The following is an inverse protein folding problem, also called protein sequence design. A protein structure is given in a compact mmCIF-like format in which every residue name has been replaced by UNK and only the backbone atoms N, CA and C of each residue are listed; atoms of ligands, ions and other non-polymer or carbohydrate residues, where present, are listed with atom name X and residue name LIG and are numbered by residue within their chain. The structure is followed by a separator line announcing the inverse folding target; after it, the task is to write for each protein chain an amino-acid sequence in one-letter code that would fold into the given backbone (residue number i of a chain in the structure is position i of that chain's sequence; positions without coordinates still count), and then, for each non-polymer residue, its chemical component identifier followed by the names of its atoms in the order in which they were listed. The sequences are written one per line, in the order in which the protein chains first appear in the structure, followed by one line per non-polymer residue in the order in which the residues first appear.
data_IF_043087962235
#
_entry.id   IF_043087962235
#
_cell.length_a   1.000
_cell.length_b   1.000
_cell.length_c   1.000
_cell.angle_alpha   90.00
_cell.angle_beta   90.00
_cell.angle_gamma   90.00
#
_symmetry.space_group_name_H-M   'P 1'
#
loop_
_entity.id
_entity.type
_entity.pdbx_description
1 polymer ?
#
# COMPACT_ATOMS: atom_id res chain seq x y z
N UNK A 1 -26.47 0.82 -19.16
CA UNK A 1 -25.49 1.81 -19.37
C UNK A 1 -26.16 2.96 -18.15
N UNK A 2 -24.94 3.26 -17.19
CA UNK A 2 -25.90 3.82 -16.53
C UNK A 2 -26.42 5.77 -16.21
N UNK A 3 -26.32 6.22 -17.15
CA UNK A 3 -26.43 7.44 -17.53
C UNK A 3 -25.10 8.12 -17.95
N UNK A 4 -25.32 9.10 -18.82
CA UNK A 4 -24.25 10.08 -18.21
C UNK A 4 -23.62 10.90 -17.32
N UNK A 5 -24.26 11.42 -16.37
CA UNK A 5 -24.27 11.96 -15.19
C UNK A 5 -23.02 11.26 -13.72
N UNK A 6 -23.98 9.69 -14.22
CA UNK A 6 -23.35 8.59 -13.29
C UNK A 6 -22.02 8.33 -13.61
N UNK A 7 -21.77 8.02 -15.33
CA UNK A 7 -20.40 8.11 -15.78
C UNK A 7 -19.46 9.02 -15.62
N UNK A 8 -20.07 10.11 -15.52
CA UNK A 8 -18.52 11.25 -14.99
C UNK A 8 -18.46 11.09 -13.76
N UNK A 9 -19.47 11.42 -12.71
CA UNK A 9 -19.12 10.86 -11.38
C UNK A 9 -18.03 9.95 -11.29
N UNK A 10 -18.92 8.75 -11.56
CA UNK A 10 -17.74 7.78 -11.51
C UNK A 10 -15.96 7.75 -11.82
N UNK A 11 -16.10 8.27 -12.96
CA UNK A 11 -15.10 8.86 -14.04
C UNK A 11 -14.02 10.18 -13.33
N UNK A 12 -14.43 11.28 -12.36
CA UNK A 12 -13.94 11.66 -11.42
C UNK A 12 -13.61 11.35 -10.62
N UNK A 13 -14.05 10.02 -9.67
CA UNK A 13 -13.74 9.50 -8.62
C UNK A 13 -12.51 8.24 -8.94
N UNK A 14 -12.69 7.42 -10.04
CA UNK A 14 -11.47 7.14 -10.67
C UNK A 14 -10.58 8.13 -10.66
N UNK A 15 -10.26 8.93 -11.32
CA UNK A 15 -8.60 9.83 -11.78
C UNK A 15 -8.25 10.49 -10.27
N UNK A 16 -9.64 10.80 -9.38
CA UNK A 16 -9.44 11.20 -7.95
C UNK A 16 -8.72 10.20 -7.16
N UNK A 17 -8.63 8.98 -7.20
CA UNK A 17 -8.42 7.63 -6.74
C UNK A 17 -7.35 7.36 -6.69
N UNK A 18 -6.51 7.30 -8.34
CA UNK A 18 -5.11 6.78 -9.12
C UNK A 18 -4.42 8.51 -8.87
N UNK A 19 -4.83 9.84 -8.72
CA UNK A 19 -4.27 10.52 -8.43
C UNK A 19 -3.47 10.78 -6.70
N UNK A 20 -4.13 10.91 -6.08
CA UNK A 20 -4.20 10.07 -4.88
C UNK A 20 -3.21 9.04 -4.31
N UNK A 21 -3.83 7.54 -4.61
CA UNK A 21 -2.93 6.72 -4.35
C UNK A 21 -1.27 7.07 -5.10
N UNK A 22 -1.07 7.80 -5.94
CA UNK A 22 0.11 8.00 -7.04
C UNK A 22 0.88 8.88 -5.73
N UNK A 23 0.17 10.23 -5.29
CA UNK A 23 0.73 10.89 -4.26
C UNK A 23 1.07 9.99 -3.27
N UNK A 24 0.70 9.64 -2.57
CA UNK A 24 1.06 8.47 -1.19
C UNK A 24 1.85 7.72 -1.34
N UNK A 25 2.09 6.99 -2.77
CA UNK A 25 2.98 5.70 -3.28
C UNK A 25 4.55 6.23 -3.43
N UNK A 26 4.29 7.52 -3.93
CA UNK A 26 5.74 8.13 -4.65
C UNK A 26 6.16 8.86 -3.12
N UNK A 27 4.92 9.63 -2.35
CA UNK A 27 5.72 10.19 -0.96
C UNK A 27 6.51 8.87 -0.12
N UNK A 28 5.93 7.91 0.27
CA UNK A 28 6.24 6.46 0.72
C UNK A 28 7.64 6.22 0.29
N UNK A 29 7.82 6.28 -1.40
CA UNK A 29 8.95 6.02 -1.78
C UNK A 29 9.94 6.61 -1.30
N UNK A 30 9.53 8.00 -1.23
CA UNK A 30 10.78 9.08 -0.60
C UNK A 30 11.22 8.50 0.56
N UNK A 31 10.65 8.31 1.56
CA UNK A 31 10.86 8.18 2.97
C UNK A 31 11.75 6.66 2.77
N UNK A 32 11.52 5.85 2.40
CA UNK A 32 12.16 4.33 1.96
C UNK A 32 13.64 4.26 0.97
N UNK A 33 13.69 5.61 0.64
CA UNK A 33 14.71 5.71 -0.25
C UNK A 33 15.80 6.52 0.99
N UNK A 34 15.36 7.65 2.07
CA UNK A 34 16.16 7.76 3.04
C UNK A 34 16.58 7.36 3.61
N UNK A 35 15.57 6.02 4.47
CA UNK A 35 15.86 5.00 4.75
C UNK A 35 17.21 4.32 4.31
N UNK A 36 17.05 3.71 3.02
CA UNK A 36 18.29 3.21 2.19
C UNK A 36 19.67 3.96 1.99
N UNK A 37 19.19 5.07 2.31
CA UNK A 37 20.48 6.46 2.00
C UNK A 37 21.50 5.94 3.59
N UNK A 38 20.07 6.19 4.48
CA UNK A 38 21.01 5.74 6.36
C UNK A 38 21.75 4.47 6.40
N UNK A 39 21.54 3.40 5.68
CA UNK A 39 21.43 2.47 5.84
C UNK A 39 23.00 2.20 5.00
N UNK A 40 23.12 2.59 4.03
CA UNK A 40 24.54 2.81 3.21
C UNK A 40 25.28 3.35 4.07
N UNK A 41 24.95 4.22 4.73
CA UNK A 41 25.59 5.32 5.54
C UNK A 41 25.97 6.70 4.82
N UNK A 42 25.03 6.74 3.60
CA UNK A 42 25.72 7.99 2.90
C UNK A 42 24.15 8.83 3.53
N UNK A 43 24.70 9.85 4.04
CA UNK A 43 23.66 11.48 4.46
C UNK A 43 23.39 12.49 3.22
N UNK A 44 22.25 11.41 2.77
CA UNK A 44 21.81 12.12 1.49
C UNK A 44 20.05 12.37 2.10
N UNK A 45 19.98 13.65 2.09
CA UNK A 45 18.23 14.01 2.94
C UNK A 45 17.89 14.58 1.93
N UNK A 46 16.83 13.88 1.32
CA UNK A 46 15.96 14.39 0.19
C UNK A 46 14.93 15.49 0.38
N UNK A 47 14.71 15.74 1.94
CA UNK A 47 13.86 17.10 1.77
C UNK A 47 14.76 18.19 2.01
N UNK A 48 14.49 19.57 1.26
CA UNK A 48 14.84 20.42 1.04
C UNK A 48 13.97 21.51 1.93
N UNK A 49 14.06 21.72 2.93
CA UNK A 49 13.57 23.09 3.51
C UNK A 49 14.03 24.39 3.26
N UNK A 50 13.08 25.49 2.62
CA UNK A 50 13.24 26.53 2.00
C UNK A 50 11.85 27.68 2.50
N UNK A 51 12.59 28.16 4.14
CA UNK A 51 11.83 29.09 4.89
C UNK A 51 10.87 27.91 5.83
N UNK A 52 9.71 28.18 5.50
CA UNK A 52 8.62 27.70 6.28
C UNK A 52 8.01 26.27 5.32
N UNK A 53 8.41 25.75 4.51
CA UNK A 53 8.05 24.60 3.72
C UNK A 53 8.79 23.84 3.36
N UNK A 54 9.04 22.88 3.90
CA UNK A 54 9.59 21.25 3.25
C UNK A 54 9.37 20.98 2.15
N UNK A 55 10.10 20.66 1.48
CA UNK A 55 10.03 20.41 -0.06
C UNK A 55 10.68 18.60 0.22
N UNK A 56 10.25 17.93 -0.26
CA UNK A 56 11.00 16.53 -0.86
C UNK A 56 11.08 16.12 -2.01
N UNK A 57 12.13 16.31 -3.00
CA UNK A 57 12.32 16.35 -4.06
C UNK A 57 11.90 15.03 -4.82
N UNK A 58 12.46 14.17 -3.75
CA UNK A 58 12.57 12.18 -4.56
C UNK A 58 11.02 12.15 -4.69
N UNK A 59 9.55 12.20 -4.14
CA UNK A 59 8.77 12.02 -4.98
C UNK A 59 8.61 12.61 -6.25
N UNK A 60 9.00 13.58 -6.27
CA UNK A 60 9.16 14.35 -7.98
C UNK A 60 10.06 13.22 -8.78
N UNK A 61 10.86 13.11 -8.58
CA UNK A 61 11.94 12.35 -9.21
C UNK A 61 11.07 11.10 -9.60
N UNK A 62 10.66 10.05 -8.82
CA UNK A 62 9.96 8.87 -9.24
C UNK A 62 8.58 9.40 -10.28
N UNK A 63 7.65 10.54 -9.73
CA UNK A 63 6.72 10.60 -10.96
C UNK A 63 7.37 11.08 -12.20
N UNK A 64 8.36 11.96 -12.32
CA UNK A 64 8.85 12.61 -13.21
C UNK A 64 9.66 11.17 -14.38
N UNK A 65 10.49 10.33 -13.54
CA UNK A 65 10.58 9.13 -14.03
C UNK A 65 10.01 8.28 -14.72
N UNK A 66 8.55 7.90 -14.21
CA UNK A 66 7.08 7.15 -14.70
C UNK A 66 6.17 7.58 -15.40
N UNK A 67 6.15 8.82 -15.29
CA UNK A 67 5.34 9.76 -16.45
C UNK A 67 6.60 10.00 -18.35
N UNK A 68 7.98 10.23 -17.91
CA UNK A 68 8.49 9.81 -18.92
C UNK A 68 8.57 8.27 -19.31
N UNK A 69 8.56 7.64 -18.99
CA UNK A 69 8.04 5.89 -19.63
C UNK A 69 6.97 6.15 -20.08
N UNK A 70 5.96 6.84 -19.59
CA UNK A 70 4.31 6.28 -19.91
C UNK A 70 4.49 7.47 -21.39
N UNK A 71 5.39 8.46 -21.57
CA UNK A 71 5.09 9.25 -22.89
C UNK A 71 6.13 8.40 -23.65
N UNK A 72 7.32 7.93 -23.26
CA UNK A 72 8.33 6.84 -24.05
C UNK A 72 7.51 5.72 -25.19
N UNK A 73 6.05 5.10 -24.51
CA UNK A 73 4.90 4.49 -25.11
C UNK A 73 4.60 3.23 -24.12
N UNK A 74 3.40 2.81 -24.68
CA UNK A 74 2.42 1.72 -23.62
C UNK A 74 3.88 0.59 -23.30
N UNK A 75 4.21 -0.23 -24.83
CA UNK A 75 4.95 -1.26 -24.70
C UNK A 75 6.35 -1.37 -23.61
N UNK A 76 7.02 0.06 -23.72
CA UNK A 76 8.09 0.20 -22.62
C UNK A 76 7.53 0.20 -21.38
N UNK A 77 6.95 1.10 -20.82
CA UNK A 77 6.08 1.15 -19.56
C UNK A 77 5.75 -0.51 -18.98
N UNK A 78 5.38 -1.43 -19.88
CA UNK A 78 4.77 -2.73 -20.03
C UNK A 78 5.90 -3.57 -19.52
N UNK A 79 6.77 -3.20 -20.55
CA UNK A 79 7.97 -4.12 -20.27
C UNK A 79 8.87 -4.12 -18.55
N UNK A 80 8.80 -2.70 -18.04
CA UNK A 80 9.10 -2.34 -17.20
C UNK A 80 8.58 -2.67 -15.83
N UNK A 81 7.60 -2.64 -15.88
CA UNK A 81 6.35 -3.09 -14.99
C UNK A 81 6.17 -4.73 -14.82
N UNK A 82 6.48 -5.52 -16.31
CA UNK A 82 6.71 -6.53 -16.32
C UNK A 82 7.89 -6.83 -14.93
N UNK A 83 9.41 -6.59 -15.55
CA UNK A 83 10.47 -6.75 -14.87
C UNK A 83 10.23 -6.46 -13.62
N UNK A 84 9.78 -5.17 -13.06
CA UNK A 84 9.88 -5.02 -11.46
C UNK A 84 8.63 -6.02 -10.89
N UNK A 85 7.58 -6.01 -11.30
CA UNK A 85 6.71 -7.42 -10.84
C UNK A 85 7.37 -8.56 -10.55
N UNK A 86 8.65 -9.44 -11.50
CA UNK A 86 8.69 -10.60 -11.00
C UNK A 86 9.65 -9.97 -9.98
N UNK A 87 11.26 -8.74 -10.54
CA UNK A 87 11.62 -8.87 -9.17
C UNK A 87 11.04 -8.62 -7.71
N UNK A 88 9.76 -7.86 -7.54
CA UNK A 88 8.99 -7.89 -6.25
C UNK A 88 8.78 -8.73 -5.66
N UNK A 89 8.07 -10.09 -6.43
CA UNK A 89 7.84 -11.80 -6.32
C UNK A 89 8.67 -11.94 -5.88
N UNK A 90 10.13 -12.17 -6.27
CA UNK A 90 10.91 -12.49 -6.22
C UNK A 90 11.79 -12.03 -4.64
N UNK A 91 11.93 -10.52 -4.25
CA UNK A 91 11.76 -10.08 -2.93
C UNK A 91 11.05 -10.79 -1.72
N UNK A 92 9.48 -10.60 -1.94
CA UNK A 92 8.95 -11.04 -1.19
C UNK A 92 9.08 -12.62 -0.70
N UNK A 93 9.49 -13.20 -2.14
CA UNK A 93 9.14 -14.44 -1.46
C UNK A 93 10.59 -15.40 -1.13
N UNK A 94 12.06 -14.23 -1.32
CA UNK A 94 13.05 -14.46 -0.63
C UNK A 94 12.81 -14.38 0.49
N UNK A 95 11.80 -13.12 1.08
CA UNK A 95 11.74 -12.53 2.87
C UNK A 95 11.02 -13.75 3.03
N UNK A 96 9.74 -14.21 2.50
CA UNK A 96 8.90 -15.33 3.43
C UNK A 96 9.66 -16.57 3.64
N UNK A 97 10.39 -17.17 2.74
CA UNK A 97 11.24 -18.30 2.87
C UNK A 97 12.33 -18.12 3.38
N UNK A 98 13.04 -17.01 3.68
CA UNK A 98 14.31 -16.73 4.53
C UNK A 98 14.08 -16.75 5.84
N UNK A 99 12.78 -15.53 6.03
CA UNK A 99 12.20 -15.48 7.64
C UNK A 99 11.23 -16.52 8.04
N UNK A 100 11.24 -17.26 7.24
CA UNK A 100 10.03 -19.20 7.82
C UNK A 100 11.49 -19.35 8.58
N UNK A 101 12.35 -19.17 8.20
CA UNK A 101 13.59 -19.86 9.53
C UNK A 101 13.57 -19.53 10.59
N UNK A 102 13.22 -17.64 10.89
CA UNK A 102 13.14 -17.20 12.38
C UNK A 102 11.68 -17.41 13.20
N UNK A 103 10.78 -18.20 11.98
CA UNK A 103 9.55 -17.80 13.36
C UNK A 103 10.07 -18.18 14.42
N UNK A 104 9.35 -18.14 15.52
CA UNK A 104 8.93 -18.61 16.63
C UNK A 104 7.50 -18.31 17.53
N UNK A 105 7.24 -20.34 17.29
CA UNK A 105 5.77 -19.80 17.80
C UNK A 105 5.04 -19.65 19.02
N UNK A 106 6.36 -18.84 19.75
CA UNK A 106 5.86 -17.83 20.69
C UNK A 106 5.14 -16.64 20.56
N UNK A 107 5.66 -16.28 19.46
CA UNK A 107 5.03 -15.09 19.09
C UNK A 107 3.70 -15.30 18.31
N UNK A 108 2.97 -16.14 18.22
CA UNK A 108 1.76 -16.33 17.96
C UNK A 108 0.64 -15.97 19.07
N UNK A 109 1.38 -16.23 20.45
CA UNK A 109 0.44 -16.42 21.95
C UNK A 109 0.64 -14.86 22.62
N UNK A 110 -0.52 -14.08 22.48
CA UNK A 110 -1.85 -14.60 22.56
C UNK A 110 -2.48 -14.28 21.03
N UNK A 111 -3.13 -15.36 20.25
CA UNK A 111 -3.39 -14.86 18.58
C UNK A 111 -4.25 -13.91 18.40
N UNK A 112 -4.96 -12.87 19.17
CA UNK A 112 -5.58 -11.47 19.27
C UNK A 112 -5.45 -11.25 21.14
N UNK A 113 -4.51 -10.42 20.67
CA UNK A 113 -3.84 -9.68 22.31
C UNK A 113 -5.11 -8.99 22.81
N UNK A 114 -5.06 -8.61 23.67
CA UNK A 114 -6.03 -8.07 24.90
C UNK A 114 -6.30 -6.58 24.11
N UNK A 115 -7.48 -5.69 24.36
CA UNK A 115 -7.97 -4.38 23.05
C UNK A 115 -6.68 -3.27 24.37
N UNK A 116 -6.11 -2.31 24.12
CA UNK A 116 -5.16 -1.47 24.55
C UNK A 116 -5.61 0.00 23.81
N UNK A 117 -6.24 0.83 25.26
CA UNK A 117 -6.59 2.24 24.86
C UNK A 117 -5.30 2.83 23.47
N UNK A 118 -5.65 3.47 22.55
CA UNK A 118 -4.63 3.95 21.56
C UNK A 118 -4.16 5.36 22.70
N UNK A 119 -3.33 5.35 22.59
CA UNK A 119 -2.88 7.02 23.07
C UNK A 119 -2.80 7.87 22.00
N UNK A 120 -3.60 8.75 22.19
CA UNK A 120 -3.91 9.72 21.10
C UNK A 120 -2.75 10.51 21.29
N UNK A 121 -1.82 11.05 20.34
CA UNK A 121 -0.65 11.94 20.30
C UNK A 121 -0.69 13.29 20.12
N UNK A 122 -2.36 13.67 19.95
CA UNK A 122 -2.48 15.12 20.04
C UNK A 122 -4.29 15.31 20.67
N UNK A 123 -4.50 16.56 20.94
CA UNK A 123 -5.65 16.84 21.83
C UNK A 123 -6.57 17.64 20.81
N UNK A 124 -7.51 17.48 20.96
CA UNK A 124 -9.06 18.08 20.42
C UNK A 124 -9.30 17.86 18.98
N UNK A 125 -9.35 18.32 17.60
CA UNK A 125 -9.81 18.18 16.49
C UNK A 125 -8.86 17.07 15.54
N UNK A 126 -7.29 17.05 16.19
CA UNK A 126 -6.41 16.34 15.66
C UNK A 126 -6.08 14.59 16.02
N UNK A 127 -6.65 14.82 17.48
CA UNK A 127 -6.72 13.30 17.99
C UNK A 127 -7.80 12.54 17.31
N UNK A 128 -9.09 13.30 17.29
CA UNK A 128 -10.17 12.74 16.49
C UNK A 128 -10.23 12.38 14.93
N UNK A 129 -9.31 12.81 14.67
CA UNK A 129 -8.32 12.45 12.70
C UNK A 129 -8.04 11.71 12.63
N UNK A 130 -7.31 11.13 13.74
CA UNK A 130 -5.88 10.64 13.70
C UNK A 130 -6.93 8.55 14.15
N UNK A 131 -8.28 9.02 14.19
CA UNK A 131 -9.05 7.69 14.76
C UNK A 131 -9.30 6.94 13.64
N UNK A 132 -9.55 5.96 13.07
CA UNK A 132 -10.47 5.01 12.26
C UNK A 132 -11.76 5.71 12.24
N UNK A 133 -12.27 5.83 10.76
CA UNK A 133 -13.98 6.61 10.90
C UNK A 133 -14.64 5.80 11.54
N UNK A 134 -14.59 4.59 11.33
CA UNK A 134 -15.30 3.64 12.14
C UNK A 134 -15.62 3.53 13.18
N UNK A 135 -14.55 3.55 14.39
CA UNK A 135 -14.95 3.93 16.07
C UNK A 135 -15.33 5.28 15.92
N UNK A 136 -14.85 5.91 15.05
CA UNK A 136 -15.15 7.88 15.56
C UNK A 136 -16.94 7.46 15.48
N UNK A 137 -17.52 6.79 14.49
CA UNK A 137 -18.67 6.62 13.68
C UNK A 137 -19.87 5.63 14.93
N UNK A 138 -19.03 4.98 15.11
CA UNK A 138 -19.80 3.70 16.65
C UNK A 138 -19.67 4.58 18.06
N UNK A 139 -18.85 5.28 18.30
CA UNK A 139 -18.44 5.94 19.14
C UNK A 139 -17.39 4.87 20.47
N UNK A 140 -17.13 4.05 19.94
CA UNK A 140 -15.55 2.93 20.32
C UNK A 140 -14.13 3.78 20.84
N UNK A 141 -14.20 3.73 21.99
CA UNK A 141 -12.68 4.28 22.30
C UNK A 141 -11.45 3.57 21.57
N UNK A 142 -10.88 4.73 21.03
CA UNK A 142 -9.81 4.20 20.23
C UNK A 142 -9.04 2.93 20.59
N UNK A 143 -8.54 1.72 20.29
CA UNK A 143 -8.10 0.57 20.64
C UNK A 143 -7.10 0.21 19.71
N UNK A 144 -5.64 0.03 19.97
CA UNK A 144 -4.83 -0.38 18.88
C UNK A 144 -4.87 -2.08 18.91
N UNK A 145 -5.35 -2.94 19.78
CA UNK A 145 -5.42 -4.29 19.46
C UNK A 145 -6.54 -4.92 20.03
N UNK A 146 -6.94 -6.08 19.84
CA UNK A 146 -8.13 -6.25 20.00
C UNK A 146 -8.79 -6.68 18.33
N UNK A 147 -10.23 -7.06 18.66
CA UNK A 147 -10.83 -7.26 17.62
C UNK A 147 -11.12 -5.81 16.40
N UNK A 148 -11.17 -4.75 17.31
CA UNK A 148 -10.87 -3.14 16.72
C UNK A 148 -9.86 -2.97 16.40
N UNK A 149 -8.97 -3.75 16.33
CA UNK A 149 -7.73 -3.13 15.81
C UNK A 149 -7.48 -4.12 14.89
N UNK A 150 -7.85 -5.35 14.54
CA UNK A 150 -7.83 -6.23 13.26
C UNK A 150 -9.19 -5.33 12.56
N UNK A 151 -10.03 -5.20 12.60
CA UNK A 151 -10.80 -4.64 11.65
C UNK A 151 -10.11 -2.85 11.48
N UNK A 152 -9.49 -2.28 12.07
CA UNK A 152 -8.90 -0.99 11.69
C UNK A 152 -7.31 -1.61 10.73
N UNK A 153 -6.81 -2.60 11.54
CA UNK A 153 -5.82 -3.02 10.20
C UNK A 153 -5.78 -3.58 8.82
N UNK A 154 -7.19 -4.46 8.58
CA UNK A 154 -7.86 -4.65 7.64
C UNK A 154 -8.46 -3.36 6.86
N UNK A 155 -8.68 -2.57 7.64
CA UNK A 155 -9.03 -1.39 6.34
C UNK A 155 -7.92 -0.74 5.87
N UNK A 156 -7.09 -0.75 6.92
CA UNK A 156 -5.29 -0.24 6.37
C UNK A 156 -4.70 -0.79 5.35
N UNK A 157 -4.81 -1.95 5.42
CA UNK A 157 -4.29 -3.14 4.22
C UNK A 157 -5.40 -3.09 2.87
N UNK A 158 -6.75 -3.01 2.98
CA UNK A 158 -7.09 -2.48 2.04
C UNK A 158 -6.60 -1.80 0.81
N UNK A 159 -5.84 -0.59 1.11
CA UNK A 159 -5.53 0.31 0.08
C UNK A 159 -4.25 -0.43 -0.36
N UNK A 160 -3.52 -2.07 0.14
CA UNK A 160 -2.87 -2.04 -0.78
C UNK A 160 -3.22 -2.93 -1.69
N UNK A 161 -4.83 -3.60 -2.05
CA UNK A 161 -5.23 -3.85 -2.79
C UNK A 161 -5.80 -2.90 -3.70
N UNK A 162 -5.61 -1.55 -3.53
CA UNK A 162 -5.69 -0.49 -4.83
C UNK A 162 -5.18 -0.56 -6.09
N UNK A 163 -6.14 -0.67 -6.97
CA UNK A 163 -5.15 -0.98 -8.65
C UNK A 163 -6.00 -2.31 -9.38
N UNK A 164 -6.62 -3.27 -8.21
CA UNK A 164 -7.21 -4.01 -9.14
C UNK A 164 -8.09 -3.88 -9.91
N UNK A 165 -8.83 -2.80 -10.02
CA UNK A 165 -9.44 -2.43 -10.85
C UNK A 165 -9.66 -1.48 -11.93
N UNK A 166 -7.90 -1.02 -12.10
CA UNK A 166 -7.10 -0.21 -13.15
C UNK A 166 -6.84 -1.79 -14.30
N UNK A 167 -7.01 -2.75 -13.60
CA UNK A 167 -7.00 -3.85 -15.10
C UNK A 167 -8.22 -4.25 -16.22
N UNK A 168 -9.12 -3.41 -15.39
CA UNK A 168 -10.67 -3.58 -15.61
C UNK A 168 -10.89 -2.10 -16.92
N UNK A 169 -9.72 -0.99 -16.73
CA UNK A 169 -10.16 -0.07 -17.82
C UNK A 169 -8.73 -0.51 -19.12
N UNK A 170 -7.57 -1.58 -18.64
CA UNK A 170 -7.06 -1.91 -19.44
C UNK A 170 -7.65 -2.72 -20.37
N UNK A 171 -8.72 -2.82 -20.45
CA UNK A 171 -9.66 -4.30 -20.75
C UNK A 171 -9.40 -3.42 -22.65
N UNK A 172 -9.49 -2.18 -23.06
CA UNK A 172 -9.30 -2.06 -24.66
C UNK A 172 -7.89 -2.07 -25.37
N UNK A 173 -7.04 -2.45 -24.35
CA UNK A 173 -5.68 -2.67 -24.98
C UNK A 173 -5.32 -4.59 -25.02
N UNK A 174 -6.35 -5.36 -24.15
CA UNK A 174 -6.14 -6.68 -24.16
C UNK A 174 -6.90 -7.03 -25.03
N UNK A 175 -6.01 -8.07 -25.37
CA UNK A 175 -6.63 -9.42 -26.77
C UNK A 175 -7.44 -10.49 -25.78
N UNK A 176 -8.88 -10.42 -26.33
CA UNK A 176 -9.83 -11.37 -25.97
C UNK A 176 -10.12 -11.02 -24.21
N UNK A 177 -10.82 -9.46 -23.98
CA UNK A 177 -10.98 -8.96 -22.76
C UNK A 177 -11.62 -10.26 -22.29
N UNK A 178 -13.18 -10.26 -22.83
CA UNK A 178 -13.97 -10.88 -22.24
C UNK A 178 -13.82 -12.08 -21.35
N UNK A 179 -12.78 -12.64 -21.39
CA UNK A 179 -12.29 -13.91 -20.89
C UNK A 179 -10.57 -13.69 -19.76
N UNK A 180 -9.91 -12.87 -20.71
CA UNK A 180 -8.67 -12.69 -20.41
C UNK A 180 -8.76 -11.72 -18.99
N UNK A 181 -9.38 -10.66 -19.05
CA UNK A 181 -9.30 -9.63 -17.75
C UNK A 181 -9.67 -10.25 -16.57
N UNK A 182 -11.48 -11.19 -16.61
CA UNK A 182 -11.40 -11.83 -15.50
C UNK A 182 -10.47 -12.75 -14.86
N UNK A 183 -9.89 -13.50 -15.72
CA UNK A 183 -8.84 -14.16 -15.38
C UNK A 183 -7.66 -13.60 -14.69
N UNK A 184 -7.26 -13.00 -15.55
CA UNK A 184 -6.03 -12.23 -14.91
C UNK A 184 -6.32 -11.31 -13.56
N UNK A 185 -7.11 -10.79 -12.94
CA UNK A 185 -7.99 -10.15 -11.59
C UNK A 185 -7.72 -11.21 -11.15
N UNK A 186 -8.60 -12.64 -11.57
CA UNK A 186 -9.18 -13.49 -10.52
C UNK A 186 -7.96 -14.23 -9.93
N UNK A 187 -6.87 -14.56 -10.75
CA UNK A 187 -5.59 -14.93 -10.66
C UNK A 187 -4.45 -14.14 -10.06
N UNK A 188 -4.60 -13.00 -10.60
CA UNK A 188 -4.08 -11.96 -9.66
C UNK A 188 -3.42 -11.76 -8.47
N UNK A 189 -5.14 -11.85 -8.24
CA UNK A 189 -5.72 -11.31 -6.56
C UNK A 189 -5.86 -12.52 -5.33
N UNK A 190 -5.92 -13.67 -6.29
CA UNK A 190 -5.68 -15.15 -5.50
C UNK A 190 -3.94 -15.20 -5.07
N UNK A 191 -3.07 -14.86 -6.19
CA UNK A 191 -1.80 -14.74 -5.88
C UNK A 191 -1.36 -13.89 -4.85
N UNK A 192 -1.65 -12.56 -5.04
CA UNK A 192 -2.10 -11.78 -3.87
C UNK A 192 -1.86 -11.84 -2.40
N UNK A 193 -3.35 -12.57 -2.70
CA UNK A 193 -3.89 -13.50 -1.16
C UNK A 193 -3.06 -14.12 -0.37
N UNK A 194 -2.32 -15.27 -1.18
CA UNK A 194 -1.57 -15.95 -0.73
C UNK A 194 -0.11 -15.17 -0.19
N UNK A 195 0.62 -14.43 -1.03
CA UNK A 195 1.51 -13.97 -0.69
C UNK A 195 1.36 -13.01 0.61
N UNK A 196 0.25 -12.38 0.63
CA UNK A 196 0.01 -11.12 1.89
C UNK A 196 0.25 -12.05 2.70
N UNK A 197 -0.38 -13.34 3.13
CA UNK A 197 -0.86 -14.19 3.95
C UNK A 197 0.14 -15.09 4.55
N UNK A 198 1.16 -15.42 3.41
CA UNK A 198 2.38 -15.83 3.65
C UNK A 198 3.71 -14.82 4.91
N UNK A 199 3.45 -13.70 4.13
CA UNK A 199 4.58 -12.46 4.71
C UNK A 199 3.97 -12.38 6.06
N UNK A 200 2.48 -11.81 6.42
CA UNK A 200 2.37 -11.68 7.78
C UNK A 200 2.39 -12.53 8.12
N UNK A 201 2.09 -14.08 7.94
CA UNK A 201 2.68 -15.30 9.37
C UNK A 201 4.23 -15.19 9.56
N UNK A 202 5.10 -15.36 8.51
CA UNK A 202 5.79 -14.99 8.53
C UNK A 202 6.62 -13.68 9.52
N UNK A 203 6.33 -12.67 8.76
CA UNK A 203 6.42 -11.34 10.18
C UNK A 203 6.07 -11.34 11.13
N UNK A 204 4.92 -11.92 11.56
CA UNK A 204 4.68 -11.90 12.85
C UNK A 204 5.26 -12.88 13.66
N UNK A 205 5.56 -13.93 13.25
CA UNK A 205 6.16 -15.08 13.54
C UNK A 205 7.97 -14.30 14.11
N UNK A 206 8.26 -13.79 13.35
CA UNK A 206 9.47 -13.49 13.44
C UNK A 206 9.71 -11.87 14.71
N UNK A 207 9.15 -11.29 14.60
CA UNK A 207 9.07 -10.29 15.64
C UNK A 207 7.86 -10.33 16.31
N UNK A 208 8.21 -9.85 17.74
CA UNK A 208 6.95 -9.84 18.62
C UNK A 208 6.09 -8.55 18.66
N UNK A 209 4.78 -8.73 18.78
CA UNK A 209 3.72 -7.57 18.63
C UNK A 209 3.56 -6.28 19.70
N UNK A 210 4.72 -6.86 20.80
CA UNK A 210 4.78 -5.84 21.60
C UNK A 210 6.26 -4.89 21.61
N UNK A 211 7.51 -5.34 20.21
CA UNK A 211 8.89 -4.83 20.10
C UNK A 211 8.04 -3.83 18.77
#
# INVERSE_FOLDING_TARGET
TVGEVVAWVIGGDLILEMLMAGSVVSKYWGVYLNDFFRLVGWNINTNITIGSFNFDFAPIIVVAFFTTLLVCGTKIGARVDGALTILKIAIVLFVVIVGFFYVKAENFTPFIPPSEPATATGSGLAATMEQPLWQWATGMTPSIYGVAGIISGAALVFFAFLGFDVVATTSEETVNPKKNVPLGIGVGMGLIIVLYTLVAIVTTGMVSYKD
#
